data_IF_851908875767
#
_entry.id   IF_851908875767
#
_cell.length_a   1.000
_cell.length_b   1.000
_cell.length_c   1.000
_cell.angle_alpha   90.00
_cell.angle_beta   90.00
_cell.angle_gamma   90.00
#
_symmetry.space_group_name_H-M   'P 1'
#
loop_
_entity.id
_entity.type
_entity.pdbx_description
1 polymer ?
#
# COMPACT_ATOMS: atom_id res chain seq x y z
N UNK A 1 -12.28 -23.66 -10.04
CA UNK A 1 -12.39 -23.84 -8.90
C UNK A 1 -10.81 -24.26 -8.40
N UNK A 2 -9.99 -23.22 -8.38
CA UNK A 2 -8.46 -23.64 -7.98
C UNK A 2 -8.72 -22.73 -6.73
N UNK A 3 -8.34 -23.60 -5.65
CA UNK A 3 -7.84 -23.41 -4.80
C UNK A 3 -8.03 -21.94 -4.01
N UNK A 4 -8.30 -20.99 -3.00
CA UNK A 4 -7.49 -20.12 -2.25
C UNK A 4 -6.71 -20.64 -1.02
N UNK A 5 -6.63 -21.64 -1.28
CA UNK A 5 -5.59 -22.49 -0.07
C UNK A 5 -3.93 -22.63 -0.47
N UNK A 6 -3.42 -21.72 -1.42
CA UNK A 6 -2.22 -21.51 -1.80
C UNK A 6 -1.88 -19.96 -1.43
N UNK A 7 -2.95 -19.26 -1.49
CA UNK A 7 -2.02 -17.56 -1.30
C UNK A 7 -1.92 -17.30 -0.02
N UNK A 8 -2.54 -17.87 1.13
CA UNK A 8 -2.54 -18.11 2.90
C UNK A 8 -1.06 -18.64 3.53
N UNK A 9 -0.49 -19.65 2.38
CA UNK A 9 0.65 -20.50 3.20
C UNK A 9 1.72 -19.57 2.61
N UNK A 10 1.98 -18.43 1.91
CA UNK A 10 3.03 -17.51 1.69
C UNK A 10 3.16 -16.17 2.39
N UNK A 11 2.39 -15.86 3.15
CA UNK A 11 2.59 -14.82 3.76
C UNK A 11 2.70 -15.06 5.41
N UNK A 12 3.11 -16.63 5.67
CA UNK A 12 2.88 -17.28 7.39
C UNK A 12 4.72 -17.29 7.25
N UNK A 13 6.10 -17.09 6.74
CA UNK A 13 6.70 -17.49 6.49
C UNK A 13 8.01 -16.53 6.17
N UNK A 14 7.46 -15.49 7.31
CA UNK A 14 9.07 -14.11 7.28
C UNK A 14 8.75 -13.39 8.39
N UNK A 15 7.99 -14.17 9.73
CA UNK A 15 8.20 -13.14 11.04
C UNK A 15 9.35 -13.72 11.90
N UNK A 16 10.53 -12.79 11.46
CA UNK A 16 11.68 -13.46 12.90
C UNK A 16 11.22 -13.27 13.99
N UNK A 17 10.86 -14.33 15.05
CA UNK A 17 10.83 -14.60 16.30
C UNK A 17 11.98 -13.91 17.14
N UNK A 18 11.78 -12.60 17.63
CA UNK A 18 12.35 -12.07 18.60
C UNK A 18 12.19 -13.02 19.93
N UNK A 19 13.12 -13.65 20.24
CA UNK A 19 13.72 -13.98 21.67
C UNK A 19 14.12 -12.77 22.36
N UNK A 20 12.73 -12.71 23.39
CA UNK A 20 13.32 -12.02 24.64
C UNK A 20 14.15 -12.57 25.42
N UNK A 21 15.53 -12.19 25.48
CA UNK A 21 15.97 -13.75 26.78
C UNK A 21 16.08 -12.47 28.17
N UNK A 22 14.92 -13.33 29.16
CA UNK A 22 15.11 -12.58 30.38
C UNK A 22 16.53 -13.69 30.99
N UNK A 23 17.21 -12.08 31.77
CA UNK A 23 18.15 -12.98 32.22
C UNK A 23 18.04 -12.82 33.90
N UNK A 24 17.06 -13.95 34.42
CA UNK A 24 17.04 -14.91 36.07
C UNK A 24 18.58 -14.41 36.44
N UNK A 25 18.28 -13.39 37.41
CA UNK A 25 19.42 -12.79 38.46
C UNK A 25 19.17 -13.83 40.11
N UNK A 26 20.09 -15.25 40.04
CA UNK A 26 19.97 -16.19 41.25
C UNK A 26 21.09 -15.52 41.91
N UNK A 27 20.25 -14.85 43.32
CA UNK A 27 20.76 -14.52 44.28
C UNK A 27 21.62 -15.98 45.10
N UNK A 28 22.90 -15.77 45.34
CA UNK A 28 23.49 -17.07 46.69
C UNK A 28 24.16 -15.96 47.75
N UNK A 29 23.12 -15.90 49.05
CA UNK A 29 24.16 -15.64 49.89
C UNK A 29 25.23 -16.61 50.32
N UNK A 30 26.41 -16.30 50.91
CA UNK A 30 27.22 -16.49 52.31
C UNK A 30 28.27 -15.79 52.23
N UNK A 31 27.94 -15.28 53.54
CA UNK A 31 29.54 -14.15 53.84
C UNK A 31 29.61 -15.25 54.78
N UNK A 32 31.21 -15.08 55.60
CA UNK A 32 31.89 -14.43 55.85
C UNK A 32 33.74 -14.08 56.18
N UNK A 33 34.47 -13.13 55.86
CA UNK A 33 35.77 -12.46 56.08
C UNK A 33 36.16 -11.84 56.05
N UNK A 34 36.67 -10.25 56.35
CA UNK A 34 37.75 -9.23 56.15
C UNK A 34 38.70 -10.04 56.53
N UNK A 35 39.86 -9.02 56.44
CA UNK A 35 40.42 -7.36 55.84
C UNK A 35 41.06 -7.84 54.64
N UNK A 36 40.92 -6.61 53.38
CA UNK A 36 42.10 -6.32 53.14
C UNK A 36 41.93 -5.37 52.53
N UNK A 37 42.30 -3.73 52.62
CA UNK A 37 41.91 -2.52 51.27
C UNK A 37 43.15 -2.75 50.93
N UNK A 38 42.60 -3.10 49.41
CA UNK A 38 42.89 -2.53 47.88
C UNK A 38 42.80 -1.69 47.48
N UNK A 39 43.07 -0.36 47.54
CA UNK A 39 42.87 1.15 46.53
C UNK A 39 42.35 0.58 45.37
N UNK A 40 40.97 0.87 45.27
CA UNK A 40 40.50 0.70 43.49
C UNK A 40 41.29 2.22 43.23
N UNK A 41 41.45 2.09 41.71
CA UNK A 41 41.27 3.56 41.23
C UNK A 41 40.08 3.60 40.58
N UNK A 42 39.19 4.11 41.55
CA UNK A 42 37.85 4.93 41.24
C UNK A 42 38.38 6.09 40.31
N UNK A 43 38.28 6.25 39.04
CA UNK A 43 38.37 7.38 38.32
C UNK A 43 37.54 7.48 36.69
N UNK A 44 38.37 6.27 35.94
CA UNK A 44 38.45 6.22 34.46
C UNK A 44 36.99 5.88 33.76
N UNK A 45 36.78 4.36 34.39
CA UNK A 45 35.43 3.54 33.31
C UNK A 45 34.21 4.58 33.34
N UNK A 46 33.84 5.41 34.48
CA UNK A 46 32.20 5.99 34.39
C UNK A 46 32.52 6.99 33.73
N UNK A 47 33.50 7.54 33.43
CA UNK A 47 33.63 9.36 32.42
C UNK A 47 33.50 8.92 30.71
N UNK A 48 33.98 7.60 30.49
CA UNK A 48 33.81 7.39 29.29
C UNK A 48 32.41 6.39 28.93
N UNK A 49 32.08 6.05 29.70
CA UNK A 49 30.70 5.65 29.90
C UNK A 49 29.21 7.12 29.10
N UNK A 50 29.46 7.47 30.80
CA UNK A 50 28.78 8.64 30.38
C UNK A 50 28.66 9.33 29.49
N UNK A 51 30.03 9.65 29.14
CA UNK A 51 30.38 10.42 27.19
C UNK A 51 29.47 9.54 26.21
N UNK A 52 29.80 8.36 25.70
CA UNK A 52 29.05 7.68 25.12
C UNK A 52 27.17 7.36 25.29
N UNK A 53 27.16 7.47 26.51
CA UNK A 53 25.30 7.35 26.71
C UNK A 53 25.34 9.07 26.28
N UNK A 54 25.96 10.06 26.85
CA UNK A 54 25.43 11.57 26.24
C UNK A 54 25.37 11.69 24.54
N UNK A 55 26.35 10.54 23.78
CA UNK A 55 26.22 10.91 22.10
C UNK A 55 25.28 10.22 21.74
N UNK A 56 25.02 9.02 22.39
CA UNK A 56 24.14 8.37 22.18
C UNK A 56 22.53 8.91 22.35
N UNK A 57 21.81 9.87 23.32
CA UNK A 57 21.06 10.57 23.73
C UNK A 57 20.92 11.76 22.94
N UNK A 58 21.25 12.26 22.38
CA UNK A 58 21.75 13.91 21.26
C UNK A 58 21.11 12.87 19.95
N UNK A 59 22.10 11.44 19.83
CA UNK A 59 21.65 11.11 18.60
C UNK A 59 20.22 10.42 18.15
N UNK A 60 19.42 10.15 19.52
CA UNK A 60 18.32 9.77 19.71
C UNK A 60 17.36 11.05 19.61
N UNK A 61 17.84 12.04 20.67
CA UNK A 61 17.13 13.70 20.81
C UNK A 61 16.75 13.82 18.97
N UNK A 62 18.14 14.00 17.97
CA UNK A 62 17.70 14.73 17.10
C UNK A 62 17.02 14.06 15.72
N UNK A 63 17.06 12.51 15.89
CA UNK A 63 16.49 11.77 15.03
C UNK A 63 14.91 11.74 15.49
N UNK A 64 14.46 11.80 16.68
CA UNK A 64 12.96 12.14 17.09
C UNK A 64 13.03 13.09 16.70
N UNK A 65 13.55 14.36 16.96
CA UNK A 65 12.85 15.90 16.04
C UNK A 65 13.16 15.60 14.67
N UNK A 66 13.72 15.02 13.96
CA UNK A 66 13.94 14.99 12.54
C UNK A 66 12.47 14.12 12.17
N UNK A 67 12.22 13.30 13.00
CA UNK A 67 10.97 12.16 12.71
C UNK A 67 9.61 12.91 12.83
N UNK A 68 9.84 13.93 14.11
CA UNK A 68 8.38 14.56 14.19
C UNK A 68 8.56 15.94 13.01
N UNK A 69 9.57 16.32 13.10
CA UNK A 69 9.43 17.31 12.11
C UNK A 69 8.77 17.07 10.45
N UNK A 70 9.27 15.65 10.21
CA UNK A 70 8.41 15.35 8.67
C UNK A 70 7.02 14.81 8.86
N UNK A 71 6.83 14.16 10.20
CA UNK A 71 5.33 13.78 10.34
C UNK A 71 4.42 14.71 11.26
N UNK A 72 4.67 15.71 11.30
CA UNK A 72 4.01 16.05 12.23
C UNK A 72 2.73 17.39 11.79
N UNK A 73 2.50 16.46 11.00
CA UNK A 73 1.75 17.53 9.50
C UNK A 73 0.36 16.87 9.78
N UNK A 74 -0.62 17.74 9.40
CA UNK A 74 -2.18 17.43 9.72
C UNK A 74 -2.20 16.73 7.96
N UNK A 75 -2.03 17.12 6.99
CA UNK A 75 -2.46 16.99 5.92
C UNK A 75 -1.64 16.24 4.87
N UNK A 76 -1.69 15.44 4.08
CA UNK A 76 -1.11 14.75 2.67
C UNK A 76 -1.36 14.62 1.75
N UNK A 77 -1.65 15.85 0.71
CA UNK A 77 -1.85 15.64 -0.88
C UNK A 77 -0.71 15.11 -1.27
N UNK A 78 -1.23 14.30 -2.15
CA UNK A 78 -0.29 13.58 -3.53
C UNK A 78 -1.38 13.07 -4.86
N UNK A 79 -0.16 12.62 -5.66
CA UNK A 79 -0.23 12.96 -6.94
C UNK A 79 0.07 11.97 -7.87
N UNK A 80 -0.12 10.46 -8.49
CA UNK A 80 0.45 9.68 -9.01
C UNK A 80 0.34 9.13 -10.41
N UNK A 81 0.61 8.54 -10.87
CA UNK A 81 0.41 7.70 -12.38
C UNK A 81 1.27 6.09 -11.90
N UNK A 82 -0.03 5.40 -12.53
CA UNK A 82 0.84 3.91 -12.53
C UNK A 82 -0.55 2.91 -13.74
N UNK A 83 0.19 1.45 -13.22
CA UNK A 83 -0.11 0.68 -13.80
C UNK A 83 -0.61 -0.36 -13.16
N UNK A 84 -2.42 -0.75 -13.72
CA UNK A 84 -2.51 -2.10 -12.90
C UNK A 84 -2.58 -3.02 -14.42
N UNK A 85 -2.76 -4.35 -13.87
CA UNK A 85 -3.44 -5.50 -14.81
C UNK A 85 -4.67 -6.05 -14.34
N UNK A 86 -5.44 -6.25 -15.11
CA UNK A 86 -7.56 -5.74 -14.83
C UNK A 86 -7.59 -6.91 -16.26
N UNK A 87 -8.76 -7.31 -15.42
CA UNK A 87 -9.57 -8.02 -16.65
C UNK A 87 -10.82 -7.19 -17.45
N UNK A 88 -10.91 -7.28 -18.55
CA UNK A 88 -11.64 -6.35 -19.07
C UNK A 88 -12.82 -6.92 -18.88
N UNK A 89 -13.14 -8.33 -18.79
CA UNK A 89 -15.04 -9.22 -19.22
C UNK A 89 -14.36 -10.43 -19.23
N UNK A 90 -15.19 -11.05 -18.84
CA UNK A 90 -15.48 -12.64 -18.87
C UNK A 90 -15.38 -13.29 -20.17
N UNK A 91 -15.32 -12.70 -21.45
CA UNK A 91 -15.22 -13.62 -22.44
C UNK A 91 -16.90 -13.37 -22.94
N UNK A 92 -16.71 -14.15 -24.03
CA UNK A 92 -18.29 -14.48 -24.44
C UNK A 92 -19.34 -15.43 -24.23
N UNK A 93 -20.24 -14.87 -23.93
CA UNK A 93 -21.06 -16.41 -23.40
C UNK A 93 -21.48 -17.35 -24.13
N UNK A 94 -21.82 -18.13 -23.37
CA UNK A 94 -22.44 -19.70 -24.89
C UNK A 94 -23.82 -18.81 -25.12
N UNK A 95 -24.34 -19.21 -26.13
CA UNK A 95 -25.39 -18.65 -26.43
C UNK A 95 -26.19 -19.65 -27.80
N UNK A 96 -27.38 -20.04 -26.80
CA UNK A 96 -27.90 -21.33 -27.68
C UNK A 96 -27.16 -22.59 -28.53
N UNK A 97 -26.86 -23.32 -29.33
CA UNK A 97 -25.70 -24.13 -29.59
C UNK A 97 -24.39 -23.87 -29.92
N UNK A 98 -24.24 -22.35 -30.01
CA UNK A 98 -22.77 -22.21 -30.30
C UNK A 98 -22.13 -21.81 -28.38
N UNK A 99 -20.96 -22.40 -28.55
CA UNK A 99 -19.62 -22.63 -27.02
C UNK A 99 -19.79 -21.03 -26.72
N UNK A 100 -19.46 -21.27 -25.60
CA UNK A 100 -18.77 -19.67 -24.87
C UNK A 100 -17.34 -19.82 -25.41
N UNK A 101 -17.42 -18.25 -25.35
CA UNK A 101 -15.85 -17.70 -26.59
C UNK A 101 -14.68 -17.45 -25.01
N UNK A 102 -13.48 -17.55 -25.57
CA UNK A 102 -12.51 -17.81 -25.02
C UNK A 102 -12.56 -16.37 -23.98
N UNK A 103 -11.91 -16.64 -22.57
CA UNK A 103 -12.28 -15.62 -21.76
C UNK A 103 -11.12 -14.54 -22.16
N UNK A 104 -11.73 -13.28 -22.03
CA UNK A 104 -10.47 -12.17 -22.61
C UNK A 104 -9.06 -12.14 -21.76
N UNK A 105 -7.81 -11.88 -22.73
CA UNK A 105 -6.78 -11.55 -22.02
C UNK A 105 -6.48 -10.77 -21.01
N UNK A 106 -6.08 -10.58 -19.90
CA UNK A 106 -5.43 -9.38 -19.16
C UNK A 106 -5.26 -8.60 -19.65
N UNK A 107 -5.82 -7.09 -19.40
CA UNK A 107 -5.31 -5.41 -20.06
C UNK A 107 -4.52 -4.98 -19.36
N UNK A 108 -3.84 -3.94 -19.89
CA UNK A 108 -2.80 -3.27 -19.09
C UNK A 108 -3.30 -1.98 -19.05
N UNK A 109 -4.06 -1.62 -17.48
CA UNK A 109 -4.43 -0.31 -17.86
C UNK A 109 -3.51 0.55 -17.29
N UNK A 110 -3.57 2.21 -17.52
CA UNK A 110 -2.71 3.09 -17.12
C UNK A 110 -3.46 3.95 -16.15
N UNK A 111 -3.20 4.08 -14.85
CA UNK A 111 -4.04 4.74 -13.84
C UNK A 111 -3.10 5.91 -13.46
N UNK A 112 -3.78 7.40 -13.13
CA UNK A 112 -3.46 8.22 -12.26
C UNK A 112 -4.32 8.32 -11.24
N UNK A 113 -4.46 8.38 -10.41
CA UNK A 113 -4.67 8.92 -8.62
C UNK A 113 -4.43 10.17 -7.79
N UNK A 114 -4.84 10.33 -7.02
CA UNK A 114 -4.73 11.95 -6.18
C UNK A 114 -5.54 11.76 -5.31
N UNK A 115 -5.40 12.28 -3.96
CA UNK A 115 -5.95 12.12 -2.74
C UNK A 115 -5.22 12.81 -1.62
N UNK A 116 -6.18 13.20 -0.71
CA UNK A 116 -6.05 13.86 0.94
C UNK A 116 -5.56 12.87 1.96
N UNK A 117 -5.03 12.79 2.52
CA UNK A 117 -4.90 11.84 3.98
C UNK A 117 -4.80 13.38 4.86
N UNK A 118 -5.83 13.25 5.92
CA UNK A 118 -5.71 13.65 7.26
C UNK A 118 -5.09 13.07 8.28
N UNK A 119 -4.28 13.16 8.49
CA UNK A 119 -3.63 12.54 10.08
C UNK A 119 -4.12 13.39 10.99
N UNK A 120 -4.51 12.09 11.95
CA UNK A 120 -4.95 12.27 13.54
C UNK A 120 -3.87 12.58 14.55
N UNK A 121 -3.08 11.66 13.98
CA UNK A 121 -1.63 11.30 14.80
C UNK A 121 -0.68 11.18 13.78
N UNK A 122 0.79 11.63 14.33
CA UNK A 122 1.83 10.92 13.36
C UNK A 122 1.66 9.89 12.40
N UNK A 123 0.79 8.50 13.39
CA UNK A 123 0.75 7.36 12.94
C UNK A 123 -0.62 7.39 11.37
N UNK A 124 -1.76 7.86 12.63
CA UNK A 124 -2.69 6.93 12.10
C UNK A 124 -3.87 8.37 11.13
N UNK A 125 -3.94 8.34 10.25
CA UNK A 125 -4.82 9.48 9.19
C UNK A 125 -6.29 8.25 8.30
N UNK A 126 -7.26 9.32 7.53
CA UNK A 126 -7.96 9.18 6.74
C UNK A 126 -7.79 9.21 5.51
N UNK A 127 -7.54 8.77 4.50
CA UNK A 127 -7.40 9.19 3.01
C UNK A 127 -8.63 9.05 2.28
N UNK A 128 -8.73 10.08 1.43
CA UNK A 128 -10.18 10.34 0.32
C UNK A 128 -8.78 9.87 -1.18
N UNK A 129 -9.55 9.21 -1.97
CA UNK A 129 -8.65 9.22 -3.30
C UNK A 129 -9.67 9.14 -4.56
N UNK A 130 -9.07 9.50 -5.02
CA UNK A 130 -10.05 9.68 -6.63
C UNK A 130 -9.22 9.19 -7.86
N UNK A 131 -9.17 8.63 -8.73
CA UNK A 131 -8.69 7.99 -9.76
C UNK A 131 -9.71 7.32 -10.91
N UNK A 132 -8.93 7.56 -11.92
CA UNK A 132 -8.67 7.48 -13.73
C UNK A 132 -7.68 6.47 -14.08
N UNK A 133 -8.40 5.24 -14.67
CA UNK A 133 -8.01 3.81 -15.44
C UNK A 133 -8.56 4.35 -17.08
N UNK A 134 -7.35 3.96 -17.63
CA UNK A 134 -7.33 4.08 -19.40
C UNK A 134 -7.45 2.66 -19.83
N UNK A 135 -7.58 1.97 -20.35
CA UNK A 135 -6.90 0.34 -21.05
C UNK A 135 -7.84 0.84 -22.52
N UNK A 136 -7.26 -0.32 -23.27
CA UNK A 136 -7.32 -0.94 -24.52
C UNK A 136 -7.64 -2.75 -24.55
N UNK A 137 -8.82 -3.25 -24.76
CA UNK A 137 -9.38 -4.74 -24.29
C UNK A 137 -8.47 -4.89 -25.39
N UNK A 138 -7.68 -6.38 -25.34
CA UNK A 138 -7.86 -6.93 -26.53
C UNK A 138 -9.28 -7.69 -26.98
N UNK A 139 -10.18 -8.06 -28.20
CA UNK A 139 -11.10 -8.62 -28.29
C UNK A 139 -10.81 -9.20 -29.54
N UNK A 140 -11.70 -11.05 -29.08
CA UNK A 140 -11.06 -11.97 -30.60
C UNK A 140 -11.86 -11.45 -32.01
N UNK A 141 -11.14 -11.51 -32.88
CA UNK A 141 -11.64 -11.44 -34.25
C UNK A 141 -13.40 -11.54 -34.53
N UNK A 142 -14.22 -10.78 -34.57
CA UNK A 142 -15.45 -11.08 -34.63
C UNK A 142 -16.25 -10.06 -36.07
N UNK A 143 -17.15 -10.80 -36.38
CA UNK A 143 -17.90 -9.95 -37.49
C UNK A 143 -17.93 -8.32 -37.17
N UNK A 144 -17.99 -7.79 -36.20
CA UNK A 144 -17.74 -6.38 -36.53
C UNK A 144 -16.57 -5.56 -36.86
N UNK A 145 -15.49 -6.25 -37.20
CA UNK A 145 -14.47 -5.95 -36.99
C UNK A 145 -13.63 -5.24 -36.09
N UNK A 146 -14.52 -4.96 -35.02
CA UNK A 146 -13.95 -4.52 -33.50
C UNK A 146 -12.78 -5.15 -32.42
N UNK A 147 -11.98 -5.01 -32.98
CA UNK A 147 -10.54 -5.64 -31.91
C UNK A 147 -9.83 -5.25 -30.50
N UNK A 148 -10.01 -3.77 -30.78
CA UNK A 148 -9.18 -3.14 -29.78
C UNK A 148 -10.45 -2.10 -28.80
N UNK A 149 -11.27 -2.11 -28.18
CA UNK A 149 -12.55 -1.39 -27.41
C UNK A 149 -11.38 -0.73 -26.56
N UNK A 150 -11.95 1.00 -26.31
CA UNK A 150 -11.64 1.81 -25.38
C UNK A 150 -11.86 1.08 -24.00
N UNK A 151 -11.87 1.11 -23.26
CA UNK A 151 -11.88 1.30 -21.38
C UNK A 151 -11.34 2.38 -20.66
N UNK A 152 -12.14 2.63 -19.97
CA UNK A 152 -12.25 4.16 -18.91
C UNK A 152 -12.91 4.15 -17.97
N UNK A 153 -12.35 4.15 -16.68
CA UNK A 153 -12.90 3.70 -15.22
C UNK A 153 -12.73 4.96 -14.07
N UNK A 154 -13.48 5.57 -13.65
CA UNK A 154 -12.96 6.43 -12.51
C UNK A 154 -14.01 5.85 -11.08
N UNK A 155 -12.81 6.06 -10.39
CA UNK A 155 -13.00 5.02 -8.86
C UNK A 155 -12.62 6.45 -7.65
N UNK A 156 -13.50 6.28 -6.73
CA UNK A 156 -13.80 7.25 -5.70
C UNK A 156 -13.91 6.63 -4.13
N UNK A 157 -12.50 6.42 -3.60
CA UNK A 157 -12.20 5.76 -2.51
C UNK A 157 -11.93 6.37 -1.05
N UNK A 158 -12.33 5.81 -0.11
CA UNK A 158 -12.31 6.38 1.06
C UNK A 158 -11.60 5.22 2.30
N UNK A 159 -10.49 5.55 3.45
CA UNK A 159 -10.34 4.69 3.96
C UNK A 159 -9.26 4.87 5.09
N UNK A 160 -8.91 4.28 6.12
CA UNK A 160 -7.50 4.59 6.93
C UNK A 160 -6.05 4.29 6.53
N UNK A 161 -5.39 4.79 6.92
CA UNK A 161 -4.17 4.82 6.61
C UNK A 161 -3.19 4.71 7.95
N UNK A 162 -2.38 3.56 8.23
CA UNK A 162 -1.72 3.79 9.15
C UNK A 162 0.07 3.72 8.65
N UNK A 163 0.52 4.63 9.07
CA UNK A 163 2.29 4.85 9.38
C UNK A 163 2.79 3.55 10.13
N UNK A 164 3.42 2.28 9.68
CA UNK A 164 4.09 1.41 10.57
C UNK A 164 5.35 1.06 10.48
N UNK A 165 5.91 1.89 9.99
CA UNK A 165 7.27 2.72 10.14
C UNK A 165 7.92 3.98 9.59
N UNK A 166 8.55 4.68 10.47
CA UNK A 166 8.73 6.00 10.26
C UNK A 166 10.29 6.36 10.35
N UNK A 167 10.58 6.87 9.81
CA UNK A 167 12.39 7.24 9.81
C UNK A 167 12.30 8.82 9.11
N UNK A 168 13.41 9.61 9.00
CA UNK A 168 13.62 11.01 8.84
C UNK A 168 13.58 11.05 6.98
N UNK A 169 13.96 9.69 6.37
CA UNK A 169 14.42 9.87 5.34
C UNK A 169 13.13 8.96 4.65
N UNK A 170 12.49 8.09 5.25
CA UNK A 170 11.42 7.33 4.94
C UNK A 170 10.49 6.62 5.43
N UNK A 171 9.09 6.57 4.93
CA UNK A 171 8.10 5.66 5.61
C UNK A 171 7.36 4.57 4.88
N UNK A 172 6.65 3.77 5.58
CA UNK A 172 6.04 2.39 4.69
C UNK A 172 4.57 2.83 6.07
N UNK A 173 3.44 2.94 5.44
CA UNK A 173 2.42 2.71 5.64
C UNK A 173 1.25 1.41 5.14
N UNK A 174 -0.02 1.35 5.89
CA UNK A 174 -0.67 0.05 5.25
C UNK A 174 -1.55 1.02 5.15
N UNK A 175 -2.71 0.78 3.55
CA UNK A 175 -3.77 1.64 3.79
C UNK A 175 -4.74 0.51 3.04
N UNK A 176 -6.06 0.71 3.04
CA UNK A 176 -7.19 -0.09 3.26
C UNK A 176 -8.01 0.77 2.47
N UNK A 177 -8.76 0.48 1.91
CA UNK A 177 -9.97 1.85 1.49
C UNK A 177 -10.90 0.69 0.69
N UNK A 178 -12.36 1.64 0.65
CA UNK A 178 -13.40 0.88 0.35
C UNK A 178 -14.19 2.54 -0.50
N UNK A 179 -14.87 2.04 -1.87
CA UNK A 179 -15.65 2.87 -2.26
C UNK A 179 -16.49 2.57 -3.02
N UNK A 180 -16.80 3.36 -4.33
CA UNK A 180 -17.14 2.93 -5.82
C UNK A 180 -16.65 2.98 -6.87
N UNK A 181 -17.00 2.58 -7.96
CA UNK A 181 -15.86 2.78 -9.65
C UNK A 181 -17.32 3.17 -10.40
N UNK A 182 -17.05 3.66 -11.63
CA UNK A 182 -17.99 4.04 -12.46
C UNK A 182 -17.07 3.16 -13.76
N UNK A 183 -17.21 1.90 -14.20
CA UNK A 183 -16.49 2.06 -15.68
C UNK A 183 -17.00 2.05 -16.87
N UNK A 184 -16.82 2.88 -18.07
CA UNK A 184 -17.18 2.32 -19.01
C UNK A 184 -16.46 1.57 -20.11
N UNK A 185 -16.99 -0.35 -20.70
CA UNK A 185 -16.45 -0.66 -21.27
C UNK A 185 -16.88 -0.56 -23.05
N UNK A 186 -17.63 0.47 -23.16
CA UNK A 186 -18.84 0.59 -24.71
C UNK A 186 -17.79 1.48 -25.52
N UNK A 187 -16.32 2.09 -24.83
CA UNK A 187 -15.59 2.81 -25.71
C UNK A 187 -15.25 2.39 -27.07
N UNK A 188 -15.60 2.90 -28.63
CA UNK A 188 -15.26 2.96 -29.64
C UNK A 188 -15.81 1.10 -30.20
N UNK A 189 -17.32 1.25 -29.46
CA UNK A 189 -18.08 -0.31 -29.73
C UNK A 189 -19.38 0.58 -30.61
N UNK A 190 -19.40 1.76 -30.61
CA UNK A 190 -20.74 2.55 -31.56
C UNK A 190 -22.24 2.08 -30.78
N UNK A 191 -23.01 1.81 -31.41
CA UNK A 191 -24.58 1.06 -30.81
C UNK A 191 -24.28 -0.20 -30.47
N UNK A 192 -23.17 -0.99 -30.25
CA UNK A 192 -22.87 -2.44 -29.45
C UNK A 192 -22.91 -2.42 -28.59
N UNK A 193 -23.62 -3.47 -27.74
CA UNK A 193 -23.52 -3.53 -26.14
C UNK A 193 -22.30 -4.63 -25.74
N UNK A 194 -21.47 -4.06 -24.87
CA UNK A 194 -20.11 -4.52 -24.17
C UNK A 194 -20.17 -6.11 -23.93
N UNK A 195 -21.26 -6.27 -23.71
CA UNK A 195 -21.32 -7.97 -23.36
C UNK A 195 -21.43 -8.80 -24.94
N UNK A 196 -21.45 -7.94 -26.08
CA UNK A 196 -21.35 -8.74 -27.20
C UNK A 196 -19.53 -9.29 -27.57
N UNK A 197 -18.91 -8.42 -27.02
CA UNK A 197 -17.63 -8.91 -27.16
C UNK A 197 -17.35 -9.37 -25.93
N UNK A 198 -17.57 -9.77 -24.84
CA UNK A 198 -17.18 -10.43 -24.02
C UNK A 198 -16.64 -9.44 -22.92
N UNK A 199 -17.16 -8.08 -22.96
CA UNK A 199 -16.62 -7.13 -21.92
C UNK A 199 -17.60 -6.89 -21.16
N UNK A 200 -16.96 -6.43 -19.85
CA UNK A 200 -18.32 -5.89 -18.29
C UNK A 200 -19.27 -4.91 -18.90
N UNK A 201 -20.44 -4.84 -18.57
CA UNK A 201 -21.36 -3.87 -18.63
C UNK A 201 -20.56 -2.54 -18.41
N UNK A 202 -21.30 -1.85 -18.84
CA UNK A 202 -20.98 -0.19 -18.42
C UNK A 202 -21.71 0.26 -16.57
N UNK A 203 -21.36 0.65 -16.09
CA UNK A 203 -21.99 0.86 -14.99
C UNK A 203 -21.33 1.24 -13.48
N UNK A 204 -22.07 1.41 -12.59
CA UNK A 204 -21.45 1.64 -11.30
C UNK A 204 -21.10 0.30 -10.59
N UNK A 205 -20.30 0.20 -10.05
CA UNK A 205 -20.27 -0.87 -8.54
C UNK A 205 -19.17 -0.69 -7.98
N UNK A 206 -19.15 -1.31 -6.57
CA UNK A 206 -18.17 -0.98 -5.72
C UNK A 206 -16.46 -1.19 -5.73
N UNK A 207 -15.47 -0.55 -5.15
CA UNK A 207 -14.16 -0.68 -5.66
C UNK A 207 -13.90 -1.00 -3.62
N UNK A 208 -12.41 -1.94 -3.92
CA UNK A 208 -11.47 -1.74 -2.91
C UNK A 208 -10.35 -1.78 -2.85
N UNK A 209 -9.66 -1.41 -1.95
CA UNK A 209 -8.03 -1.27 -2.63
C UNK A 209 -7.39 -1.54 -0.96
N UNK A 210 -5.99 -2.61 -1.38
CA UNK A 210 -5.66 -2.19 -0.06
C UNK A 210 -3.69 -2.44 -0.85
N UNK A 211 -3.26 -1.39 -0.08
CA UNK A 211 -1.98 -0.69 -0.81
C UNK A 211 -1.09 -0.50 0.64
N UNK A 212 0.40 -0.64 0.30
CA UNK A 212 1.75 -0.40 0.75
C UNK A 212 2.32 0.90 0.58
N UNK A 213 1.97 2.14 0.74
CA UNK A 213 2.92 3.27 0.42
C UNK A 213 4.08 3.38 0.60
N UNK A 214 5.06 3.27 0.41
CA UNK A 214 6.85 3.28 0.71
C UNK A 214 6.88 4.95 0.26
N UNK A 215 7.44 5.76 0.64
CA UNK A 215 7.78 7.12 1.13
C UNK A 215 9.08 7.57 1.07
N UNK A 216 9.71 7.88 0.37
CA UNK A 216 11.40 8.88 0.02
C UNK A 216 11.32 10.28 0.29
N UNK A 217 11.40 10.57 1.74
CA UNK A 217 10.98 12.01 1.70
C UNK A 217 12.23 12.89 1.67
N UNK A 218 12.14 13.68 0.43
CA UNK A 218 13.17 14.70 0.03
C UNK A 218 13.02 15.83 0.92
N UNK A 219 12.24 16.71 1.25
CA UNK A 219 12.03 17.56 2.22
C UNK A 219 11.15 17.06 3.42
N UNK A 220 11.36 17.92 4.60
CA UNK A 220 10.02 17.52 5.48
C UNK A 220 8.52 17.59 4.97
N UNK A 221 8.62 18.20 4.16
CA UNK A 221 7.15 18.72 3.30
C UNK A 221 6.93 18.08 2.04
N UNK A 222 8.03 17.23 1.23
CA UNK A 222 7.45 16.66 0.10
C UNK A 222 8.60 15.29 -0.34
N UNK A 223 7.58 14.36 -0.23
CA UNK A 223 7.60 12.94 -0.32
C UNK A 223 7.93 12.55 -1.99
N UNK A 224 8.85 11.17 -2.41
CA UNK A 224 8.46 10.55 -3.83
C UNK A 224 8.06 9.55 -3.14
N UNK A 225 6.73 8.75 -3.69
CA UNK A 225 6.10 7.58 -3.23
C UNK A 225 5.87 6.63 -4.14
N UNK A 226 5.91 5.37 -3.96
CA UNK A 226 5.82 3.73 -4.54
C UNK A 226 4.63 3.47 -3.86
N UNK A 227 3.79 2.93 -4.40
CA UNK A 227 2.56 1.93 -3.95
C UNK A 227 2.20 1.04 -4.38
N UNK A 228 2.54 -0.34 -4.13
CA UNK A 228 2.08 -1.03 -4.56
C UNK A 228 0.66 -1.38 -3.88
N UNK A 229 -0.28 -2.15 -4.88
CA UNK A 229 -1.33 -2.12 -4.67
C UNK A 229 -1.98 -3.23 -4.99
N UNK A 230 -3.31 -3.67 -4.36
CA UNK A 230 -4.02 -4.96 -4.28
C UNK A 230 -5.35 -4.37 -4.62
N UNK A 231 -6.10 -4.20 -5.86
CA UNK A 231 -7.34 -3.69 -6.17
C UNK A 231 -8.17 -4.54 -6.54
N UNK A 232 -9.91 -4.22 -6.20
CA UNK A 232 -10.98 -4.89 -5.91
C UNK A 232 -11.53 -4.40 -7.10
N UNK A 233 -12.67 -5.13 -7.99
CA UNK A 233 -14.14 -3.97 -8.46
C UNK A 233 -14.53 -5.16 -8.87
N UNK A 234 -16.31 -5.16 -8.51
CA UNK A 234 -17.39 -5.76 -8.85
C UNK A 234 -18.72 -5.43 -10.28
N UNK A 235 -17.55 -5.79 -10.88
CA UNK A 235 -18.46 -5.43 -12.72
C UNK A 235 -18.97 -6.74 -12.49
N UNK A 236 -20.35 -6.76 -13.04
CA UNK A 236 -20.64 -8.09 -13.74
C UNK A 236 -21.30 -9.16 -13.11
N UNK A 237 -21.40 -8.47 -11.74
CA UNK A 237 -21.44 -9.64 -10.40
C UNK A 237 -20.75 -10.43 -9.91
N UNK A 238 -19.55 -10.18 -10.51
CA UNK A 238 -18.51 -10.84 -10.30
C UNK A 238 -17.24 -10.01 -9.41
N UNK A 239 -16.56 -11.01 -8.68
CA UNK A 239 -15.29 -9.65 -8.17
C UNK A 239 -14.11 -9.84 -9.10
N UNK A 240 -13.31 -8.54 -9.82
CA UNK A 240 -12.50 -8.76 -10.11
C UNK A 240 -11.41 -8.37 -9.09
N UNK A 241 -10.19 -9.04 -9.26
CA UNK A 241 -8.95 -9.12 -9.35
C UNK A 241 -7.30 -7.86 -9.86
N UNK A 242 -7.25 -6.83 -9.23
CA UNK A 242 -5.85 -6.03 -10.09
C UNK A 242 -4.91 -6.03 -8.87
N UNK A 243 -3.34 -6.51 -9.62
CA UNK A 243 -2.41 -6.42 -9.08
C UNK A 243 -1.73 -5.08 -9.57
N UNK A 244 -0.93 -4.06 -9.03
CA UNK A 244 -0.42 -2.78 -9.74
C UNK A 244 0.41 -2.22 -8.85
N UNK A 245 0.81 -1.19 -9.56
CA UNK A 245 1.36 -0.09 -8.88
C UNK A 245 1.24 1.09 -9.16
N UNK A 246 1.47 2.62 -8.13
CA UNK A 246 1.60 3.68 -8.68
C UNK A 246 2.86 4.47 -8.11
N UNK A 247 3.40 5.00 -9.04
CA UNK A 247 4.76 6.15 -8.70
C UNK A 247 4.39 7.72 -8.22
N UNK A 248 4.61 8.67 -7.53
CA UNK A 248 4.05 9.70 -7.46
C UNK A 248 5.08 10.51 -6.59
N UNK A 249 4.14 11.95 -6.42
CA UNK A 249 4.83 12.72 -5.12
C UNK A 249 3.79 13.27 -4.22
N UNK A 250 4.35 13.32 -2.81
CA UNK A 250 3.26 13.80 -1.56
C UNK A 250 3.75 15.26 -1.44
N UNK A 251 2.81 15.96 -0.96
CA UNK A 251 2.96 17.30 -0.40
C UNK A 251 2.07 17.39 0.87
N UNK A 252 2.96 17.70 2.02
CA UNK A 252 2.94 17.46 3.45
C UNK A 252 2.36 18.95 3.84
N UNK A 253 1.26 19.40 4.75
CA UNK A 253 1.13 20.43 5.05
C UNK A 253 0.31 20.77 6.36
N UNK A 254 0.51 21.84 7.03
CA UNK A 254 -0.85 22.18 8.19
C UNK A 254 0.44 21.61 9.62
N UNK A 255 0.10 22.13 10.94
CA UNK A 255 0.78 21.73 11.77
C UNK A 255 -0.51 20.65 12.81
N UNK A 256 0.32 19.66 13.40
CA UNK A 256 -1.00 18.59 14.29
C UNK A 256 -0.85 19.83 15.92
#
# INVERSE_FOLDING_TARGET
MYSFRRLALLLALSLPAMTVALAQSSSSSSNPAAPAQAQQPAGQSQGQISVQARIKARREQRRSAAIHEAYNHLYEAYVSGGYLRFQPGPGVPAMGSAPAGPALQRANIYAWDTGLTRFYSERLGVTVDGRGYFATAYVYNNQYNITNPAISEYAGLIGPTYRFYMQPKYSVSGRVMGGFIHGKFSGDLGSFKPAQFGLWPDGNTFAASVSIPVEYNLTPNIGVRVVPEYFLSGFGSTTQNSLGFTLGVSYRFGQQ
#
